data_IF_193892485766
#
_entry.id   IF_193892485766
#
_cell.length_a   1.000
_cell.length_b   1.000
_cell.length_c   1.000
_cell.angle_alpha   90.00
_cell.angle_beta   90.00
_cell.angle_gamma   90.00
#
_symmetry.space_group_name_H-M   'P 1'
#
loop_
_entity.id
_entity.type
_entity.pdbx_description
1 polymer ?
#
# COMPACT_ATOMS: atom_id res chain seq x y z
N UNK A 1 26.93 -9.92 12.71
CA UNK A 1 25.40 -10.36 12.15
C UNK A 1 25.28 -9.11 11.22
N UNK A 2 24.69 -9.02 9.67
CA UNK A 2 24.37 -8.01 9.17
C UNK A 2 22.93 -7.11 9.66
N UNK A 3 23.45 -5.80 9.48
CA UNK A 3 22.27 -4.86 9.87
C UNK A 3 21.08 -4.80 9.12
N UNK A 4 20.25 -4.87 10.02
CA UNK A 4 18.56 -4.39 8.87
C UNK A 4 17.69 -3.29 9.17
N UNK A 5 17.73 -2.16 8.98
CA UNK A 5 16.84 -1.59 8.70
C UNK A 5 15.35 -1.74 7.83
N UNK A 6 14.41 -1.43 8.84
CA UNK A 6 13.05 -1.37 8.32
C UNK A 6 12.50 0.06 8.17
N UNK A 7 11.92 0.02 6.91
CA UNK A 7 11.59 1.34 6.67
C UNK A 7 10.38 1.39 5.89
N UNK A 8 9.30 2.41 6.90
CA UNK A 8 8.14 2.63 6.52
C UNK A 8 7.85 3.53 6.15
N UNK A 9 6.74 4.13 4.86
CA UNK A 9 5.70 5.02 4.72
C UNK A 9 5.00 5.20 5.12
N UNK A 10 4.56 6.63 5.91
CA UNK A 10 3.15 6.85 6.78
C UNK A 10 2.34 8.16 6.57
N UNK A 11 1.31 8.10 6.61
CA UNK A 11 0.18 9.09 6.17
C UNK A 11 -1.17 8.98 7.18
N UNK A 12 -1.29 9.80 8.55
CA UNK A 12 -2.49 9.82 9.06
C UNK A 12 -2.56 8.10 9.66
N UNK A 13 -1.56 7.52 10.21
CA UNK A 13 -1.78 5.73 10.45
C UNK A 13 -1.54 5.66 11.88
N UNK A 14 -2.43 6.68 13.03
CA UNK A 14 -2.04 6.25 13.93
C UNK A 14 -2.94 5.13 14.49
N UNK A 15 -3.93 4.43 14.15
CA UNK A 15 -4.21 3.41 14.61
C UNK A 15 -3.71 2.13 14.29
N UNK A 16 -2.53 1.93 13.80
CA UNK A 16 -1.83 0.59 13.21
C UNK A 16 -0.33 0.93 13.45
N UNK A 17 -0.09 2.33 13.25
CA UNK A 17 1.65 2.15 13.42
C UNK A 17 2.35 1.67 14.34
N UNK A 18 1.46 1.66 15.96
CA UNK A 18 2.26 1.44 17.09
C UNK A 18 2.23 -0.13 17.22
N UNK A 19 1.80 -0.68 16.48
CA UNK A 19 2.04 -2.36 16.33
C UNK A 19 2.35 -2.97 15.60
N UNK A 20 2.96 -2.02 13.98
CA UNK A 20 4.01 -2.54 12.73
C UNK A 20 5.46 -2.35 14.12
N UNK A 21 4.90 -1.19 14.26
CA UNK A 21 6.83 -0.78 15.36
C UNK A 21 6.76 -1.41 15.95
N UNK A 22 6.33 -2.08 17.12
CA UNK A 22 6.56 -3.00 18.41
C UNK A 22 6.93 -4.43 17.52
N UNK A 23 6.46 -4.79 16.38
CA UNK A 23 6.62 -6.38 15.99
C UNK A 23 7.93 -6.12 15.34
N UNK A 24 8.57 -4.94 14.95
CA UNK A 24 9.78 -4.75 14.64
C UNK A 24 11.19 -4.51 15.17
N UNK A 25 11.13 -4.36 16.67
CA UNK A 25 11.67 -4.19 17.76
C UNK A 25 13.49 -5.07 17.33
N UNK A 26 13.05 -6.17 16.59
CA UNK A 26 14.07 -6.81 16.41
C UNK A 26 15.02 -6.28 15.27
N UNK A 27 14.90 -5.11 14.50
CA UNK A 27 15.48 -4.58 13.54
C UNK A 27 17.19 -3.54 14.56
N UNK A 28 17.94 -3.35 13.44
CA UNK A 28 18.50 -2.26 14.10
C UNK A 28 18.64 -1.12 14.23
N UNK A 29 17.49 -0.26 13.08
CA UNK A 29 17.14 0.57 12.93
C UNK A 29 15.38 0.51 12.25
N UNK A 30 14.71 1.45 12.45
CA UNK A 30 13.53 1.74 12.05
C UNK A 30 13.15 3.26 11.27
N UNK A 31 13.20 3.64 10.32
CA UNK A 31 12.95 4.23 9.35
C UNK A 31 11.81 4.56 9.07
N UNK A 32 10.79 6.12 9.68
CA UNK A 32 9.68 6.42 9.42
C UNK A 32 9.74 7.32 8.25
N UNK A 33 9.11 7.01 7.35
CA UNK A 33 9.03 8.12 6.36
C UNK A 33 7.47 8.71 6.25
N UNK A 34 7.18 9.65 7.00
CA UNK A 34 6.17 10.81 7.31
C UNK A 34 5.42 11.58 6.40
N UNK A 35 4.18 11.57 5.60
CA UNK A 35 4.21 12.35 4.18
C UNK A 35 2.61 13.55 4.82
N UNK A 36 3.44 14.08 6.06
CA UNK A 36 2.90 15.46 6.41
C UNK A 36 1.44 14.85 7.47
N UNK A 37 1.59 14.01 8.49
CA UNK A 37 0.18 13.40 9.20
C UNK A 37 -0.09 14.36 9.94
N UNK A 38 -1.46 14.83 10.29
CA UNK A 38 -1.88 15.75 11.07
C UNK A 38 -2.59 14.71 12.24
N UNK A 39 -2.23 13.52 12.56
CA UNK A 39 -2.72 12.58 13.60
C UNK A 39 -1.45 12.57 14.44
N UNK A 40 -1.50 11.75 15.30
CA UNK A 40 -0.88 11.47 16.39
C UNK A 40 0.33 10.14 15.91
N UNK A 41 0.04 10.25 14.13
CA UNK A 41 1.11 8.85 13.65
C UNK A 41 2.82 9.26 13.96
N UNK A 42 3.11 10.72 14.03
CA UNK A 42 4.56 11.24 14.41
C UNK A 42 4.89 11.05 15.72
N UNK A 43 4.15 11.46 16.93
CA UNK A 43 4.61 11.08 18.08
C UNK A 43 4.76 9.92 18.69
N UNK A 44 4.05 9.08 17.79
CA UNK A 44 3.54 7.70 18.26
C UNK A 44 5.17 6.84 18.03
N UNK A 45 5.65 7.15 16.23
CA UNK A 45 6.52 6.51 15.84
C UNK A 45 7.84 7.24 16.41
N UNK A 46 8.22 8.09 16.84
CA UNK A 46 9.17 8.89 17.61
C UNK A 46 9.37 8.46 19.29
N UNK A 47 8.24 8.05 19.73
CA UNK A 47 7.84 8.03 21.18
C UNK A 47 8.35 6.11 21.27
N UNK A 48 8.37 5.33 20.26
CA UNK A 48 8.25 3.86 20.11
C UNK A 48 10.00 3.67 19.16
N UNK A 49 10.84 4.69 19.50
CA UNK A 49 12.55 4.83 18.82
C UNK A 49 12.57 4.70 17.46
N UNK A 50 11.71 5.23 16.72
CA UNK A 50 11.80 5.34 15.19
C UNK A 50 12.27 6.53 14.57
N UNK A 51 12.92 7.00 13.72
CA UNK A 51 14.20 8.28 13.08
C UNK A 51 12.69 8.28 12.04
N UNK A 52 12.18 9.23 12.50
CA UNK A 52 10.82 10.28 11.89
C UNK A 52 11.27 10.96 10.94
N UNK A 53 11.33 11.19 9.99
CA UNK A 53 11.56 12.00 8.82
C UNK A 53 9.98 12.63 8.42
N UNK A 54 9.94 14.06 7.75
CA UNK A 54 8.93 14.18 7.47
C UNK A 54 8.93 15.34 5.89
N UNK A 55 8.11 14.40 4.77
CA UNK A 55 8.03 14.92 3.55
C UNK A 55 6.82 15.98 3.32
N UNK A 56 6.44 17.05 2.42
CA UNK A 56 5.42 17.67 2.34
C UNK A 56 4.84 17.57 1.01
N UNK A 57 5.51 17.21 0.16
CA UNK A 57 5.10 16.39 -1.30
C UNK A 57 4.96 15.45 -1.16
N UNK A 58 4.50 14.82 -2.41
CA UNK A 58 3.28 13.27 -2.72
C UNK A 58 4.34 12.70 -4.48
N UNK A 59 5.42 12.22 -3.95
CA UNK A 59 5.82 12.41 -5.91
C UNK A 59 4.84 10.43 -6.21
N UNK A 60 4.29 9.86 -5.56
CA UNK A 60 3.76 8.66 -5.77
C UNK A 60 4.33 7.53 -4.58
N UNK A 61 3.90 6.65 -4.78
CA UNK A 61 4.50 5.39 -3.63
C UNK A 61 5.91 5.01 -3.67
N UNK A 62 6.11 4.83 -5.57
CA UNK A 62 7.46 4.22 -4.97
C UNK A 62 8.85 5.35 -5.73
N UNK A 63 8.31 6.39 -5.44
CA UNK A 63 9.54 7.81 -5.41
C UNK A 63 9.32 7.83 -3.41
N UNK A 64 8.60 7.69 -2.54
CA UNK A 64 8.35 8.34 -1.02
C UNK A 64 8.97 6.74 -0.69
N UNK A 65 8.68 5.56 -1.09
CA UNK A 65 9.48 4.44 -0.89
C UNK A 65 11.18 4.51 -0.72
N UNK A 66 11.49 5.13 -1.79
CA UNK A 66 12.93 5.24 -2.56
C UNK A 66 13.63 6.36 -1.55
N UNK A 67 13.02 7.23 -0.96
CA UNK A 67 13.13 8.18 -0.25
C UNK A 67 13.30 8.19 1.44
N UNK A 68 12.97 6.23 2.06
CA UNK A 68 13.03 5.94 2.90
C UNK A 68 14.04 5.12 2.76
N UNK A 69 14.10 4.23 1.86
CA UNK A 69 15.29 3.50 1.54
C UNK A 69 16.47 4.44 1.64
N UNK A 70 16.82 5.98 1.03
CA UNK A 70 18.38 6.10 1.15
C UNK A 70 18.38 6.70 2.45
N UNK A 71 17.44 6.65 3.57
CA UNK A 71 17.58 7.10 4.34
C UNK A 71 17.82 6.10 5.90
N UNK A 72 17.97 4.56 4.89
CA UNK A 72 18.42 3.04 5.60
C UNK A 72 20.05 3.58 5.38
N UNK A 73 20.83 2.73 6.61
CA UNK A 73 22.10 2.57 6.98
C UNK A 73 21.94 1.31 7.22
N UNK A 74 21.46 0.18 7.39
CA UNK A 74 21.68 -1.44 7.27
C UNK A 74 21.91 -1.95 5.87
N UNK A 75 22.75 -3.01 6.09
CA UNK A 75 23.04 -3.94 4.69
C UNK A 75 21.67 -4.66 4.14
N UNK A 76 20.82 -4.94 5.41
CA UNK A 76 19.64 -5.45 4.66
C UNK A 76 18.43 -4.33 4.90
N UNK A 77 17.45 -4.38 4.00
CA UNK A 77 16.23 -3.16 4.21
C UNK A 77 14.80 -4.42 4.11
N UNK A 78 14.14 -4.45 5.20
CA UNK A 78 12.66 -4.70 5.15
C UNK A 78 11.57 -3.45 4.91
N UNK A 79 11.03 -3.70 3.92
CA UNK A 79 9.96 -2.36 3.84
C UNK A 79 8.77 -3.07 4.10
N UNK A 80 8.30 -2.29 4.99
CA UNK A 80 6.17 -2.88 5.51
C UNK A 80 5.83 -1.58 4.93
N UNK A 81 4.58 -1.51 4.91
CA UNK A 81 3.38 -0.83 5.05
C UNK A 81 3.19 -0.66 6.61
N UNK A 82 2.23 0.48 6.97
CA UNK A 82 2.19 0.90 8.40
C UNK A 82 0.97 -0.22 9.17
N UNK A 83 0.24 -1.07 8.37
CA UNK A 83 -1.29 -1.84 8.74
C UNK A 83 -0.31 -3.32 8.43
N UNK A 84 0.99 -3.68 8.24
CA UNK A 84 1.54 -4.61 8.28
C UNK A 84 2.61 -4.83 9.54
N UNK A 85 2.79 -6.28 10.25
CA UNK A 85 3.14 -6.53 11.16
C UNK A 85 4.04 -7.94 11.33
N UNK A 86 4.91 -7.95 11.67
CA UNK A 86 6.29 -9.15 12.16
C UNK A 86 5.77 -9.87 12.99
N UNK A 87 4.94 -11.45 13.12
CA UNK A 87 5.35 -11.97 14.02
C UNK A 87 6.57 -12.66 14.71
N UNK A 88 7.00 -13.45 15.75
CA UNK A 88 8.05 -13.36 15.89
C UNK A 88 8.67 -14.98 15.06
N UNK A 89 7.91 -15.94 14.60
CA UNK A 89 8.47 -16.64 13.89
C UNK A 89 9.07 -16.52 12.63
N UNK A 90 8.15 -15.23 11.96
CA UNK A 90 8.29 -14.28 10.97
C UNK A 90 10.05 -13.61 11.15
N UNK A 91 9.93 -12.92 12.42
CA UNK A 91 11.11 -12.11 12.90
C UNK A 91 12.44 -13.37 12.83
N UNK A 92 12.27 -14.60 13.54
CA UNK A 92 13.59 -14.88 13.63
C UNK A 92 14.24 -15.87 12.03
N UNK A 93 12.94 -16.16 11.22
CA UNK A 93 13.18 -16.39 9.75
C UNK A 93 14.08 -15.02 9.15
N UNK A 94 13.60 -14.09 9.36
CA UNK A 94 14.37 -13.09 8.61
C UNK A 94 15.77 -12.64 9.03
N UNK A 95 16.16 -13.24 10.35
CA UNK A 95 17.07 -12.39 10.95
C UNK A 95 18.45 -14.10 10.69
N UNK A 96 17.91 -14.58 10.46
CA UNK A 96 18.46 -16.52 9.71
C UNK A 96 18.56 -16.37 8.37
N UNK A 97 17.94 -15.95 7.66
CA UNK A 97 18.10 -15.67 6.86
C UNK A 97 18.94 -14.65 6.18
N UNK A 98 19.05 -13.43 6.78
CA UNK A 98 20.38 -12.27 6.54
C UNK A 98 21.43 -12.62 6.85
N UNK A 99 21.89 -13.40 8.07
CA UNK A 99 22.55 -13.89 8.36
C UNK A 99 23.43 -14.89 7.56
N UNK A 100 22.63 -16.18 6.69
CA UNK A 100 22.98 -17.07 5.79
C UNK A 100 21.92 -16.73 4.95
N UNK A 101 22.41 -15.70 3.75
CA UNK A 101 21.61 -15.28 2.68
C UNK A 101 21.90 -16.71 1.42
N UNK A 102 22.53 -16.99 1.66
CA UNK A 102 22.93 -18.64 0.60
C UNK A 102 22.68 -17.96 -1.23
N UNK A 103 23.57 -16.95 -1.04
CA UNK A 103 23.67 -15.55 -2.29
C UNK A 103 22.38 -15.12 -2.93
N UNK A 104 21.40 -15.03 -1.88
CA UNK A 104 20.37 -14.30 -2.28
C UNK A 104 20.25 -12.93 -1.61
N UNK A 105 19.68 -11.91 -2.30
CA UNK A 105 19.83 -10.45 -2.28
C UNK A 105 18.31 -10.24 -2.25
N UNK A 106 17.22 -10.77 -2.07
CA UNK A 106 15.80 -10.23 -1.87
C UNK A 106 15.24 -11.67 -1.49
N UNK A 107 14.25 -11.99 -0.29
CA UNK A 107 13.30 -12.50 -0.02
C UNK A 107 11.90 -11.91 -0.31
N UNK A 108 11.41 -13.08 -1.20
CA UNK A 108 9.86 -12.84 -0.76
C UNK A 108 9.07 -13.22 0.47
N UNK A 109 7.79 -12.65 1.15
CA UNK A 109 7.52 -13.01 1.86
C UNK A 109 5.71 -13.23 1.90
N UNK A 110 5.14 -14.53 2.25
CA UNK A 110 4.09 -14.74 1.92
C UNK A 110 2.97 -13.60 2.83
N UNK A 111 1.89 -13.05 1.85
CA UNK A 111 1.39 -11.74 2.74
C UNK A 111 -0.18 -12.70 3.54
N UNK A 112 -0.33 -12.93 4.39
CA UNK A 112 -1.77 -13.06 5.36
C UNK A 112 -2.27 -11.95 5.52
N UNK A 113 -3.28 -11.43 4.60
CA UNK A 113 -4.04 -10.27 4.54
C UNK A 113 -5.63 -10.46 5.63
N UNK A 114 -6.05 -10.01 6.27
CA UNK A 114 -7.48 -9.58 6.52
C UNK A 114 -8.12 -8.57 6.46
N UNK A 115 -9.38 -9.18 6.26
CA UNK A 115 -10.77 -8.10 5.90
C UNK A 115 -11.64 -8.20 7.33
N UNK A 116 -11.64 -6.97 7.47
CA UNK A 116 -12.41 -6.77 9.06
C UNK A 116 -11.99 -7.58 10.25
N UNK A 117 -10.64 -7.77 10.02
CA UNK A 117 -10.22 -8.19 11.27
C UNK A 117 -9.87 -10.09 11.17
N UNK A 118 -10.67 -11.08 10.10
CA UNK A 118 -10.56 -11.84 9.64
C UNK A 118 -9.64 -12.68 8.24
N UNK A 119 -9.18 -13.36 8.73
CA UNK A 119 -8.04 -13.83 7.79
C UNK A 119 -8.91 -14.29 6.22
N UNK A 120 -8.00 -13.80 5.27
CA UNK A 120 -8.68 -14.18 3.91
C UNK A 120 -8.06 -15.23 3.60
N UNK A 121 -8.14 -16.61 3.02
CA UNK A 121 -7.19 -17.75 2.01
C UNK A 121 -7.50 -17.82 0.70
N UNK A 122 -8.92 -17.39 0.26
CA UNK A 122 -9.25 -17.75 -0.75
C UNK A 122 -9.69 -16.11 -1.33
N UNK A 123 -10.24 -16.55 -2.61
CA UNK A 123 -10.85 -14.90 -3.32
C UNK A 123 -10.21 -14.37 -4.18
N UNK A 124 -8.93 -14.76 -4.21
CA UNK A 124 -7.49 -14.20 -4.43
C UNK A 124 -6.82 -13.43 -4.39
N UNK A 125 -7.29 -13.15 -2.51
CA UNK A 125 -6.08 -12.53 -2.21
C UNK A 125 -5.25 -13.53 -1.30
N UNK A 126 -5.05 -14.74 -1.53
CA UNK A 126 -3.78 -15.61 -1.34
C UNK A 126 -3.76 -16.90 -2.44
N UNK A 127 -3.16 -17.18 -2.61
CA UNK A 127 -1.50 -16.82 -2.10
C UNK A 127 -1.23 -15.46 -1.92
N UNK A 128 -0.41 -14.81 -1.34
CA UNK A 128 -0.21 -13.17 -1.83
C UNK A 128 1.28 -13.14 -1.35
N UNK A 129 2.46 -13.32 -2.46
CA UNK A 129 3.65 -13.16 -2.57
C UNK A 129 4.33 -11.64 -2.45
N UNK A 130 4.96 -11.17 -1.25
CA UNK A 130 5.14 -9.45 -1.62
C UNK A 130 6.94 -9.71 -1.27
N UNK A 131 7.85 -9.17 -2.16
CA UNK A 131 9.05 -8.71 -1.91
C UNK A 131 9.35 -7.79 -1.00
N UNK A 132 9.91 -7.84 0.37
CA UNK A 132 10.13 -6.97 1.07
C UNK A 132 11.29 -7.06 1.77
N UNK A 133 11.84 -8.12 2.10
CA UNK A 133 13.08 -8.10 2.06
C UNK A 133 14.56 -8.48 1.38
N UNK A 134 15.29 -7.01 1.28
CA UNK A 134 16.77 -7.23 0.21
C UNK A 134 17.69 -6.64 0.78
N UNK A 135 18.69 -6.72 0.21
CA UNK A 135 20.07 -6.19 0.28
C UNK A 135 19.99 -4.78 -0.07
N UNK A 136 20.37 -3.64 0.93
CA UNK A 136 19.88 -2.34 0.63
C UNK A 136 20.70 -1.90 -1.00
N UNK A 137 21.55 -2.05 -1.19
CA UNK A 137 22.48 -1.72 -2.37
C UNK A 137 22.06 -2.12 -3.74
N UNK A 138 21.55 -3.88 -3.81
CA UNK A 138 20.52 -4.34 -4.78
C UNK A 138 19.44 -3.96 -4.93
N UNK A 139 18.17 -3.48 -4.04
CA UNK A 139 17.52 -3.24 -4.28
C UNK A 139 16.93 -1.96 -4.64
N UNK A 140 15.53 -1.66 -5.66
CA UNK A 140 14.98 -0.14 -5.59
C UNK A 140 13.73 -0.54 -5.53
N UNK A 141 13.01 0.80 -5.47
CA UNK A 141 11.42 0.24 -5.99
C UNK A 141 11.42 1.56 -6.98
N UNK A 142 10.35 0.54 -8.06
CA UNK A 142 9.53 1.06 -9.41
C UNK A 142 9.32 2.40 -9.13
N UNK A 143 9.57 3.23 -10.15
CA UNK A 143 8.68 4.89 -10.30
C UNK A 143 7.15 4.47 -11.00
N UNK A 144 6.51 3.36 -10.95
CA UNK A 144 4.95 2.91 -11.27
C UNK A 144 4.18 3.96 -10.12
N UNK A 145 3.28 4.81 -10.48
CA UNK A 145 2.58 5.42 -9.89
C UNK A 145 1.58 4.66 -8.80
N UNK A 146 0.86 3.50 -9.20
CA UNK A 146 -0.23 2.87 -8.99
C UNK A 146 0.38 1.44 -8.52
N UNK A 147 1.20 0.62 -8.62
CA UNK A 147 1.92 -0.60 -8.41
C UNK A 147 3.60 -0.41 -8.23
N UNK A 148 3.45 0.26 -7.36
CA UNK A 148 5.27 0.03 -7.27
C UNK A 148 5.47 -1.16 -6.64
N UNK A 149 6.46 -1.57 -7.18
CA UNK A 149 7.44 -3.14 -6.80
C UNK A 149 8.57 -2.87 -6.65
N UNK A 150 8.93 -3.55 -5.37
CA UNK A 150 10.86 -3.94 -5.35
C UNK A 150 11.14 -4.46 -6.27
N UNK A 151 12.07 -3.97 -6.91
CA UNK A 151 13.00 -4.29 -8.04
C UNK A 151 14.53 -4.98 -7.46
N UNK A 152 15.06 -6.19 -7.36
CA UNK A 152 16.33 -6.69 -6.82
C UNK A 152 17.18 -6.77 -7.99
N UNK A 153 18.57 -6.69 -8.26
CA UNK A 153 18.70 -6.89 -9.13
C UNK A 153 20.26 -8.04 -8.36
N UNK A 154 19.65 -9.49 -8.51
CA UNK A 154 19.88 -10.90 -7.81
C UNK A 154 19.30 -11.94 -7.67
N UNK A 155 19.51 -12.75 -6.75
CA UNK A 155 19.08 -14.22 -6.66
C UNK A 155 17.83 -13.73 -6.07
N UNK A 156 16.91 -14.00 -6.04
CA UNK A 156 15.30 -14.00 -4.57
C UNK A 156 15.03 -14.93 -4.64
N UNK A 157 15.13 -15.31 -3.38
CA UNK A 157 14.20 -16.81 -2.51
C UNK A 157 13.02 -16.16 -1.85
N UNK A 158 12.30 -17.37 -0.99
CA UNK A 158 11.52 -16.81 -0.30
C UNK A 158 11.49 -17.69 1.23
N UNK A 159 10.41 -16.75 2.14
CA UNK A 159 10.65 -16.99 3.56
C UNK A 159 9.08 -17.87 3.63
N UNK A 160 9.26 -18.73 4.53
CA UNK A 160 7.76 -19.42 4.69
C UNK A 160 7.05 -19.31 5.61
N UNK A 161 7.20 -18.17 6.36
CA UNK A 161 6.27 -17.84 7.85
C UNK A 161 5.80 -15.90 7.10
N UNK A 162 4.20 -15.76 7.11
CA UNK A 162 3.95 -15.07 6.90
C UNK A 162 4.02 -13.83 7.62
N UNK A 163 4.13 -12.65 6.99
CA UNK A 163 3.65 -11.48 6.88
C UNK A 163 2.25 -10.69 7.41
N UNK A 164 1.50 -10.58 8.47
CA UNK A 164 0.46 -10.15 8.80
C UNK A 164 0.27 -8.57 7.71
N UNK A 165 -1.09 -8.71 7.63
CA UNK A 165 -1.77 -7.78 7.06
C UNK A 165 -2.57 -7.02 7.38
N UNK A 166 -3.59 -5.85 8.06
CA UNK A 166 -4.92 -5.38 8.26
C UNK A 166 -5.29 -4.56 6.90
N UNK A 167 -5.45 -5.30 5.81
CA UNK A 167 -5.85 -5.10 4.18
C UNK A 167 -6.96 -3.98 4.61
N UNK A 168 -7.80 -4.47 5.37
CA UNK A 168 -9.50 -3.67 5.45
C UNK A 168 -9.83 -3.72 7.14
N UNK A 169 -9.98 -2.50 7.27
CA UNK A 169 -9.84 -2.64 8.85
C UNK A 169 -11.40 -3.11 9.49
N UNK A 170 -12.07 -2.37 8.77
CA UNK A 170 -13.62 -2.27 8.64
C UNK A 170 -14.67 -1.87 7.53
N UNK A 171 -16.16 -2.20 7.07
CA UNK A 171 -16.84 -1.65 6.22
C UNK A 171 -16.25 -0.45 5.51
N UNK A 172 -15.93 0.93 6.74
CA UNK A 172 -16.65 1.97 6.31
C UNK A 172 -15.16 2.34 5.45
N UNK A 173 -13.78 1.75 6.17
CA UNK A 173 -12.32 1.53 5.72
C UNK A 173 -12.08 0.81 3.79
N UNK A 174 -12.96 -0.23 4.07
CA UNK A 174 -13.48 -0.71 2.96
C UNK A 174 -14.44 0.27 1.76
N UNK A 175 -14.74 0.87 2.03
CA UNK A 175 -15.63 2.08 1.13
C UNK A 175 -14.87 2.86 0.88
N UNK A 176 -14.20 3.22 2.08
CA UNK A 176 -13.54 4.83 1.45
C UNK A 176 -12.13 4.10 0.49
N UNK A 177 -11.57 2.87 0.90
CA UNK A 177 -10.70 2.56 0.06
C UNK A 177 -11.09 2.09 -1.77
N UNK A 178 -12.86 2.12 -2.04
CA UNK A 178 -13.12 1.35 -2.87
C UNK A 178 -13.41 2.73 -4.14
N UNK A 179 -13.33 3.67 -3.21
CA UNK A 179 -13.36 5.13 -3.76
C UNK A 179 -12.12 5.95 -4.44
N UNK A 180 -10.97 5.60 -3.45
CA UNK A 180 -10.07 6.13 -3.65
C UNK A 180 -9.38 5.17 -4.81
N UNK A 181 -9.63 4.39 -4.70
CA UNK A 181 -8.10 3.09 -5.34
C UNK A 181 -8.92 2.82 -7.20
N UNK A 182 -10.43 2.91 -7.36
CA UNK A 182 -11.41 3.47 -8.27
C UNK A 182 -11.12 4.62 -9.37
N UNK A 183 -11.20 5.71 -8.12
CA UNK A 183 -10.74 7.12 -9.20
C UNK A 183 -9.22 6.71 -9.64
N UNK A 184 -8.18 6.51 -8.70
CA UNK A 184 -6.99 6.43 -9.80
C UNK A 184 -6.72 5.57 -10.53
N UNK A 185 -7.30 4.30 -10.24
CA UNK A 185 -7.52 3.61 -11.53
C UNK A 185 -7.99 4.45 -12.71
N UNK A 186 -9.20 4.36 -12.68
CA UNK A 186 -10.08 5.54 -13.89
C UNK A 186 -9.27 6.03 -14.40
N UNK A 187 -8.65 7.44 -14.03
CA UNK A 187 -7.63 8.66 -14.07
C UNK A 187 -6.86 7.73 -14.87
N UNK A 188 -6.04 6.96 -14.50
CA UNK A 188 -5.10 5.58 -14.86
C UNK A 188 -5.74 5.30 -16.70
N UNK A 189 -6.88 4.94 -16.16
CA UNK A 189 -7.51 4.59 -17.79
C UNK A 189 -8.14 5.50 -18.92
N UNK A 190 -8.23 5.97 -18.42
CA UNK A 190 -8.90 7.49 -19.44
C UNK A 190 -7.63 8.17 -19.88
N UNK A 191 -6.47 8.43 -18.99
CA UNK A 191 -5.24 8.56 -19.66
C UNK A 191 -4.25 7.85 -20.58
N UNK A 192 -4.85 6.51 -20.42
CA UNK A 192 -4.58 5.61 -21.21
C UNK A 192 -5.41 5.58 -22.73
N UNK A 193 -6.59 6.39 -23.06
CA UNK A 193 -7.87 6.37 -23.77
C UNK A 193 -8.84 5.29 -23.90
N UNK A 194 -8.80 4.69 -22.57
CA UNK A 194 -9.50 3.43 -22.40
C UNK A 194 -11.10 4.13 -22.25
N UNK A 195 -11.59 3.43 -22.62
CA UNK A 195 -13.25 3.49 -22.78
C UNK A 195 -14.41 2.63 -22.21
N UNK A 196 -15.33 3.11 -21.60
CA UNK A 196 -16.27 1.89 -21.09
C UNK A 196 -17.63 2.60 -21.18
N UNK A 197 -18.45 1.47 -20.69
CA UNK A 197 -20.03 1.83 -20.43
C UNK A 197 -20.41 1.24 -19.08
N UNK A 198 -22.12 2.15 -18.98
CA UNK A 198 -22.74 1.75 -17.77
C UNK A 198 -22.79 -0.11 -17.68
N UNK A 199 -22.95 -0.60 -18.97
CA UNK A 199 -23.48 -2.02 -18.90
C UNK A 199 -22.06 -2.88 -18.54
N UNK A 200 -21.04 -2.28 -19.53
CA UNK A 200 -19.90 -3.09 -19.14
C UNK A 200 -19.49 -3.11 -17.72
N UNK A 201 -19.48 -1.92 -17.55
CA UNK A 201 -19.18 -1.71 -15.98
C UNK A 201 -19.84 -2.81 -14.57
N UNK A 202 -21.24 -3.20 -14.92
CA UNK A 202 -21.95 -4.19 -14.77
C UNK A 202 -21.94 -5.55 -14.84
N UNK A 203 -21.38 -5.83 -16.24
CA UNK A 203 -21.37 -7.26 -16.47
C UNK A 203 -19.55 -7.30 -15.83
N UNK A 204 -18.60 -6.68 -15.73
CA UNK A 204 -17.38 -6.76 -15.06
C UNK A 204 -17.67 -6.88 -13.92
N UNK A 205 -18.39 -6.41 -13.19
CA UNK A 205 -19.02 -6.39 -11.68
C UNK A 205 -19.30 -7.56 -10.71
N UNK A 206 -20.18 -8.26 -12.14
CA UNK A 206 -20.53 -9.41 -11.85
C UNK A 206 -19.62 -10.36 -11.80
N UNK A 207 -18.75 -10.15 -13.05
CA UNK A 207 -17.68 -11.53 -13.39
C UNK A 207 -16.76 -10.99 -12.34
N UNK A 208 -16.26 -10.25 -11.37
CA UNK A 208 -15.19 -9.83 -10.74
C UNK A 208 -16.12 -10.41 -9.21
N UNK A 209 -17.46 -10.56 -8.89
CA UNK A 209 -18.31 -10.99 -7.85
C UNK A 209 -18.30 -12.76 -8.07
N UNK A 210 -18.02 -13.30 -9.30
CA UNK A 210 -18.32 -15.11 -9.56
C UNK A 210 -17.13 -15.10 -9.22
N UNK A 211 -15.84 -14.48 -10.15
CA UNK A 211 -14.52 -14.76 -10.10
C UNK A 211 -13.68 -14.89 -8.54
N UNK A 212 -14.02 -14.05 -7.84
CA UNK A 212 -13.47 -13.94 -6.82
C UNK A 212 -13.94 -14.99 -6.09
N UNK A 213 -15.73 -15.39 -5.85
CA UNK A 213 -16.19 -16.05 -5.08
C UNK A 213 -16.60 -17.60 -5.09
N UNK A 214 -16.31 -17.76 -6.71
CA UNK A 214 -16.93 -19.27 -7.38
C UNK A 214 -15.10 -19.79 -7.77
N UNK A 215 -14.81 -19.13 -8.66
CA UNK A 215 -13.73 -19.70 -9.19
C UNK A 215 -12.77 -19.62 -8.46
N UNK A 216 -12.69 -18.56 -7.72
CA UNK A 216 -11.20 -18.71 -6.80
C UNK A 216 -11.64 -18.86 -5.08
N UNK A 217 -12.76 -19.97 -5.57
CA UNK A 217 -12.95 -20.19 -4.05
C UNK A 217 -13.50 -19.43 -2.90
N UNK A 218 -13.60 -18.02 -2.97
CA UNK A 218 -14.49 -17.09 -1.99
C UNK A 218 -14.95 -18.12 -1.03
N UNK A 219 -15.73 -18.44 -1.19
CA UNK A 219 -17.23 -19.22 -0.47
C UNK A 219 -16.25 -20.65 0.39
N UNK A 220 -15.64 -20.73 0.81
CA UNK A 220 -14.94 -21.84 1.48
C UNK A 220 -14.48 -20.84 2.67
N UNK A 221 -13.87 -19.36 2.77
CA UNK A 221 -14.01 -17.89 3.71
C UNK A 221 -15.29 -17.71 4.63
N UNK A 222 -16.26 -18.82 3.59
CA UNK A 222 -17.59 -17.93 4.18
C UNK A 222 -17.97 -16.99 3.71
N UNK A 223 -18.64 -16.40 5.11
CA UNK A 223 -19.12 -14.92 4.95
C UNK A 223 -18.17 -13.38 4.67
N UNK A 224 -16.77 -14.17 4.93
CA UNK A 224 -15.72 -12.88 4.94
C UNK A 224 -15.23 -13.24 3.49
N UNK A 225 -15.31 -14.26 2.30
CA UNK A 225 -15.24 -14.48 1.55
C UNK A 225 -16.29 -14.19 0.56
N UNK A 226 -17.41 -13.92 0.80
CA UNK A 226 -18.94 -13.03 0.34
C UNK A 226 -18.62 -11.79 0.21
N UNK A 227 -18.22 -11.35 1.42
CA UNK A 227 -18.27 -9.69 1.35
C UNK A 227 -16.72 -9.67 0.68
N UNK A 228 -15.29 -9.97 0.41
CA UNK A 228 -14.27 -9.80 -0.23
C UNK A 228 -14.96 -9.97 -1.59
N UNK A 229 -15.92 -10.94 -2.11
CA UNK A 229 -16.47 -10.55 -3.25
C UNK A 229 -16.99 -9.54 -3.73
N UNK A 230 -17.97 -9.02 -3.03
CA UNK A 230 -18.67 -8.02 -2.65
C UNK A 230 -17.84 -7.02 -2.89
N UNK A 231 -16.90 -6.44 -2.32
CA UNK A 231 -15.76 -5.69 -2.39
C UNK A 231 -15.19 -5.26 -3.80
N UNK A 232 -14.41 -6.48 -4.38
CA UNK A 232 -13.94 -6.68 -5.40
C UNK A 232 -14.83 -6.44 -6.59
N UNK A 233 -16.46 -6.40 -6.65
CA UNK A 233 -17.28 -6.16 -7.40
C UNK A 233 -17.21 -4.88 -7.35
N UNK A 234 -17.78 -4.04 -5.95
CA UNK A 234 -17.68 -2.54 -5.83
C UNK A 234 -16.94 -1.76 -6.84
N UNK A 235 -15.63 -2.19 -6.09
CA UNK A 235 -14.38 -1.59 -6.92
C UNK A 235 -14.52 -1.62 -8.55
N UNK A 236 -14.44 -3.15 -9.10
CA UNK A 236 -14.81 -2.70 -10.27
C UNK A 236 -15.61 -2.03 -11.09
N UNK A 237 -16.74 -2.32 -10.32
CA UNK A 237 -17.98 -1.33 -10.97
C UNK A 237 -17.77 0.47 -10.86
N UNK A 238 -17.77 0.81 -9.62
CA UNK A 238 -17.14 2.31 -9.26
C UNK A 238 -16.29 2.61 -10.86
N UNK A 239 -14.66 1.79 -10.68
CA UNK A 239 -13.82 2.22 -11.84
C UNK A 239 -14.09 2.00 -13.66
N UNK A 240 -15.13 1.17 -13.39
CA UNK A 240 -15.35 1.03 -14.77
C UNK A 240 -16.77 1.88 -15.39
N UNK A 241 -17.63 2.35 -14.36
CA UNK A 241 -18.22 3.51 -14.08
C UNK A 241 -17.81 4.86 -14.10
N UNK A 242 -17.08 5.37 -13.58
CA UNK A 242 -15.90 6.01 -13.24
C UNK A 242 -15.31 6.60 -14.73
N UNK A 243 -14.81 5.18 -15.46
CA UNK A 243 -14.10 5.56 -16.86
C UNK A 243 -15.58 5.81 -17.99
N UNK A 244 -16.64 5.39 -18.16
CA UNK A 244 -17.99 5.42 -18.71
C UNK A 244 -18.35 6.77 -18.89
N UNK A 245 -18.19 7.61 -17.72
CA UNK A 245 -18.43 9.30 -17.07
C UNK A 245 -17.67 9.85 -17.61
N UNK A 246 -16.43 9.44 -18.40
CA UNK A 246 -15.41 10.58 -18.67
C UNK A 246 -14.93 10.83 -17.12
N UNK A 247 -14.43 10.61 -16.21
CA UNK A 247 -14.17 10.83 -14.90
C UNK A 247 -14.28 12.02 -14.32
N UNK A 248 -15.22 12.38 -15.17
CA UNK A 248 -16.21 13.39 -13.74
C UNK A 248 -16.31 13.56 -12.37
N UNK A 249 -15.47 13.37 -11.66
CA UNK A 249 -15.68 13.69 -10.12
C UNK A 249 -15.49 15.04 -9.88
N UNK A 250 -15.69 15.59 -8.76
CA UNK A 250 -16.42 16.84 -8.28
C UNK A 250 -14.89 17.12 -7.33
N UNK A 251 -13.65 16.19 -7.33
CA UNK A 251 -12.20 16.40 -6.65
C UNK A 251 -11.38 16.90 -7.91
N UNK A 252 -12.33 16.72 -9.55
CA UNK A 252 -11.47 17.22 -10.40
C UNK A 252 -11.05 18.82 -10.27
N UNK A 253 -12.72 19.37 -9.99
CA UNK A 253 -12.99 20.54 -10.33
C UNK A 253 -12.43 21.41 -9.02
N UNK A 254 -12.63 20.61 -7.83
CA UNK A 254 -12.07 21.85 -6.45
C UNK A 254 -10.42 22.04 -6.92
N UNK A 255 -9.60 21.47 -7.35
CA UNK A 255 -8.10 21.34 -7.66
C UNK A 255 -8.24 22.61 -8.32
N UNK A 256 -8.58 22.41 -9.60
CA UNK A 256 -9.06 23.30 -10.81
C UNK A 256 -9.47 24.63 -10.16
N UNK A 257 -10.45 25.06 -9.45
CA UNK A 257 -10.90 26.14 -8.48
C UNK A 257 -9.84 26.98 -7.49
N UNK A 258 -8.81 25.89 -6.98
CA UNK A 258 -8.24 26.24 -5.91
C UNK A 258 -6.14 27.33 -6.51
N UNK A 259 -6.55 26.51 -7.94
CA UNK A 259 -5.25 27.11 -9.14
C UNK A 259 -5.78 28.27 -9.85
N UNK A 260 -6.84 28.91 -9.87
CA UNK A 260 -7.49 30.19 -10.59
C UNK A 260 -8.18 30.90 -9.86
N UNK A 261 -7.94 30.72 -8.33
CA UNK A 261 -8.28 32.06 -7.06
C UNK A 261 -7.28 32.65 -6.69
N UNK A 262 -6.31 32.91 -7.33
CA UNK A 262 -4.89 33.42 -6.90
C UNK A 262 -4.39 34.69 -8.00
N UNK A 263 -5.08 35.00 -9.16
CA UNK A 263 -4.85 36.18 -9.66
C UNK A 263 -5.58 36.98 -10.17
N UNK A 264 -6.64 37.65 -9.18
CA UNK A 264 -7.31 38.78 -9.54
C UNK A 264 -7.39 39.58 -8.33
N UNK A 265 -6.44 40.91 -8.42
CA UNK A 265 -7.12 41.62 -7.74
C UNK A 265 -5.80 42.65 -6.71
N UNK A 266 -5.20 42.96 -7.47
CA UNK A 266 -4.00 44.27 -7.14
C UNK A 266 -4.46 45.21 -8.29
N UNK A 267 -5.65 46.96 -8.33
CA UNK A 267 -5.70 47.78 -8.81
C UNK A 267 -5.95 48.63 -7.57
N UNK A 268 -4.63 49.51 -7.82
CA UNK A 268 -4.19 50.80 -7.44
C UNK A 268 -5.21 51.39 -7.52
N UNK A 269 -6.31 52.58 -6.40
CA UNK A 269 -6.73 53.59 -6.82
C UNK A 269 -6.39 54.92 -6.29
N UNK A 270 -5.70 55.79 -7.01
CA UNK A 270 -5.32 56.91 -6.48
C UNK A 270 -5.88 57.80 -5.72
N UNK A 271 -5.71 58.77 -4.79
CA UNK A 271 -6.97 59.55 -4.18
C UNK A 271 -6.66 60.33 -2.90
#
# INVERSE_FOLDING_TARGET
VPALSVVIISRNEEACIARCLRSVHFADEIVVLDNNSTDQTRDIASGLGAKVLITLDWPGFGAQKNRALAAATGDWVLSLDADEWVEPPLAAEIRAAIANPKGCDGFEIPRRSRFCGRIVRHGGWSPDLVLRLFRRQSGRFSNDTVHEKVVVNGKVSRLSHPLEHDSIADLADAHDKIGRYAQASAARMLAEGKKSSISKAVLRSVWAYMNSYVFRLGFLDGSTGAMVAAYSAGYTYQKWALVALGGKSRCAEESRAGVNGKSAGFRNRPG
#
